data_IF_501552389124
#
_entry.id   IF_501552389124
#
_cell.length_a   1.000
_cell.length_b   1.000
_cell.length_c   1.000
_cell.angle_alpha   90.00
_cell.angle_beta   90.00
_cell.angle_gamma   90.00
#
_symmetry.space_group_name_H-M   'P 1'
#
loop_
_entity.id
_entity.type
_entity.pdbx_description
1 polymer ?
#
# COMPACT_ATOMS: atom_id res chain seq x y z
N UNK A 1 16.58 -9.36 10.22
CA UNK A 1 17.07 -8.13 10.21
C UNK A 1 16.76 -7.38 11.27
N UNK A 2 17.10 -6.67 12.33
CA UNK A 2 16.29 -5.99 13.57
C UNK A 2 16.70 -4.49 12.87
N UNK A 3 15.98 -3.61 12.58
CA UNK A 3 16.02 -2.50 12.35
C UNK A 3 15.61 -1.40 14.04
N UNK A 4 17.02 -0.94 14.28
CA UNK A 4 16.76 -0.14 15.61
C UNK A 4 16.38 1.42 15.40
N UNK A 5 15.45 1.98 15.99
CA UNK A 5 15.33 3.79 16.18
C UNK A 5 16.19 4.20 17.11
N UNK A 6 17.21 5.19 16.16
CA UNK A 6 18.26 5.92 16.46
C UNK A 6 17.93 7.40 16.72
N UNK A 7 16.49 7.60 16.99
CA UNK A 7 16.26 9.04 16.80
C UNK A 7 17.08 9.96 16.41
N UNK A 8 17.36 9.89 14.99
CA UNK A 8 17.59 10.47 14.00
C UNK A 8 17.02 10.97 13.30
N UNK A 9 17.34 11.74 12.36
CA UNK A 9 16.30 12.23 11.13
C UNK A 9 17.00 11.05 9.70
N UNK A 10 17.16 9.67 10.28
CA UNK A 10 17.20 9.21 8.69
C UNK A 10 15.84 8.40 8.07
N UNK A 11 15.82 8.02 7.20
CA UNK A 11 14.51 8.00 6.80
C UNK A 11 13.89 6.61 7.57
N UNK A 12 14.33 6.04 7.74
CA UNK A 12 14.36 4.86 8.74
C UNK A 12 13.39 5.12 10.02
N UNK A 13 14.54 6.10 10.86
CA UNK A 13 13.61 6.75 12.17
C UNK A 13 12.63 7.64 12.28
N UNK A 14 12.22 8.47 10.46
CA UNK A 14 11.11 8.86 10.02
C UNK A 14 9.97 7.65 10.20
N UNK A 15 10.59 6.95 9.29
CA UNK A 15 9.07 6.07 8.99
C UNK A 15 8.89 5.26 10.18
N UNK A 16 9.23 4.97 11.46
CA UNK A 16 8.78 4.83 12.91
C UNK A 16 8.13 6.22 13.61
N UNK A 17 8.58 6.66 13.75
CA UNK A 17 7.65 8.26 13.47
C UNK A 17 6.53 8.13 13.10
N UNK A 18 6.64 7.84 11.92
CA UNK A 18 5.09 7.99 11.05
C UNK A 18 4.17 7.25 10.96
N UNK A 19 5.13 5.60 11.14
CA UNK A 19 3.76 4.55 11.68
C UNK A 19 3.55 4.86 12.92
N UNK A 20 4.56 4.92 13.99
CA UNK A 20 3.81 5.33 15.45
C UNK A 20 2.89 6.03 15.41
N UNK A 21 2.79 7.48 15.13
CA UNK A 21 1.77 8.51 14.70
C UNK A 21 0.13 7.80 14.14
N UNK A 22 0.43 7.78 12.76
CA UNK A 22 -0.34 7.25 11.88
C UNK A 22 -1.28 5.60 12.28
N UNK A 23 -0.56 4.60 13.04
CA UNK A 23 -1.55 3.77 13.43
C UNK A 23 -2.47 4.61 15.18
N UNK A 24 -1.99 5.51 15.96
CA UNK A 24 -2.78 5.90 17.09
C UNK A 24 -3.71 6.80 16.27
N UNK A 25 -3.56 7.59 15.03
CA UNK A 25 -4.69 8.18 14.64
C UNK A 25 -5.84 7.39 13.93
N UNK A 26 -5.41 6.50 13.49
CA UNK A 26 -6.23 5.38 12.74
C UNK A 26 -7.06 4.11 14.28
N UNK A 27 -5.88 4.01 15.05
CA UNK A 27 -6.98 3.25 15.85
C UNK A 27 -8.07 4.04 16.62
N UNK A 28 -7.97 4.97 17.13
CA UNK A 28 -8.91 5.85 17.52
C UNK A 28 -9.91 6.47 16.98
N UNK A 29 -9.73 6.75 15.63
CA UNK A 29 -10.43 6.72 14.43
C UNK A 29 -11.89 5.76 14.26
N UNK A 30 -11.14 4.91 14.19
CA UNK A 30 -12.31 3.86 13.86
C UNK A 30 -12.89 3.02 15.43
N UNK A 31 -12.29 3.40 16.75
CA UNK A 31 -12.82 2.60 18.11
C UNK A 31 -13.87 4.26 18.19
N UNK A 32 -13.53 4.93 17.35
CA UNK A 32 -15.12 6.21 17.46
C UNK A 32 -15.99 6.08 16.20
N UNK A 33 -16.32 5.12 15.51
CA UNK A 33 -16.85 4.66 13.96
C UNK A 33 -16.50 5.42 13.38
N UNK A 34 -15.59 5.88 12.99
CA UNK A 34 -15.15 5.96 11.39
C UNK A 34 -14.17 5.18 10.91
N UNK A 35 -15.22 4.44 10.13
CA UNK A 35 -14.57 3.32 8.89
C UNK A 35 -14.01 4.34 7.58
N UNK A 36 -12.71 3.32 7.23
CA UNK A 36 -12.18 3.64 5.83
C UNK A 36 -13.11 3.59 4.66
N UNK A 37 -12.99 4.49 3.72
CA UNK A 37 -14.23 4.58 2.72
C UNK A 37 -13.66 5.24 1.57
N UNK A 38 -13.99 5.74 0.68
CA UNK A 38 -13.66 6.10 -0.85
C UNK A 38 -13.60 7.70 -0.53
N UNK A 39 -15.00 8.31 0.55
CA UNK A 39 -15.31 9.41 0.61
C UNK A 39 -15.19 9.90 1.83
N UNK A 40 -15.10 11.64 2.27
CA UNK A 40 -15.51 11.89 3.16
C UNK A 40 -14.37 11.61 4.63
N UNK A 41 -14.66 11.80 5.52
CA UNK A 41 -13.39 11.19 6.68
C UNK A 41 -13.16 10.18 6.37
N UNK A 42 -13.77 8.81 6.26
CA UNK A 42 -13.02 7.54 5.68
C UNK A 42 -11.89 7.73 4.62
N UNK A 43 -12.24 8.47 4.00
CA UNK A 43 -11.26 8.79 2.84
C UNK A 43 -9.95 9.33 3.37
N UNK A 44 -9.43 10.21 4.25
CA UNK A 44 -9.01 10.59 5.19
C UNK A 44 -8.17 9.55 5.60
N UNK A 45 -8.80 9.30 6.90
CA UNK A 45 -8.53 7.58 7.43
C UNK A 45 -7.33 6.53 6.37
N UNK A 46 -8.44 6.12 5.57
CA UNK A 46 -8.05 5.16 4.41
C UNK A 46 -6.44 5.72 3.87
N UNK A 47 -6.37 7.11 3.91
CA UNK A 47 -4.80 8.11 3.43
C UNK A 47 -3.68 7.68 4.23
N UNK A 48 -4.27 8.10 5.58
CA UNK A 48 -3.29 7.59 6.76
C UNK A 48 -3.21 6.38 6.96
N UNK A 49 -4.07 5.58 6.80
CA UNK A 49 -2.98 4.11 6.86
C UNK A 49 -2.47 3.43 5.93
N UNK A 50 -2.87 4.03 4.32
CA UNK A 50 -1.75 3.85 2.95
C UNK A 50 -0.50 4.70 3.26
N UNK A 51 -0.84 5.48 3.79
CA UNK A 51 0.80 6.24 4.05
C UNK A 51 1.54 5.66 4.99
N UNK A 52 1.16 4.95 6.20
CA UNK A 52 1.88 4.50 7.60
C UNK A 52 2.20 2.80 6.20
N UNK A 53 1.23 2.24 5.50
CA UNK A 53 1.45 0.78 5.16
C UNK A 53 3.21 1.22 3.70
N UNK A 54 2.57 2.48 2.81
CA UNK A 54 4.02 2.58 2.08
C UNK A 54 5.26 3.31 2.57
N UNK A 55 5.38 3.85 4.33
CA UNK A 55 6.33 3.94 4.99
C UNK A 55 7.62 2.31 5.34
N UNK A 56 6.70 1.95 6.08
CA UNK A 56 7.08 0.18 6.57
C UNK A 56 7.54 -0.11 5.11
N UNK A 57 6.87 -0.71 4.14
CA UNK A 57 7.14 -1.21 3.02
C UNK A 57 8.73 -0.60 2.27
N UNK A 58 8.70 0.66 2.15
CA UNK A 58 9.57 1.35 1.51
C UNK A 58 10.98 1.60 2.34
N UNK A 59 11.07 1.71 3.50
CA UNK A 59 12.22 2.12 4.29
C UNK A 59 12.61 1.09 5.45
N UNK A 60 11.66 0.24 5.58
CA UNK A 60 11.59 -0.90 7.01
C UNK A 60 11.74 -1.74 6.54
N UNK A 61 11.42 -2.24 4.95
CA UNK A 61 11.59 -3.67 4.13
C UNK A 61 10.29 -4.95 5.06
N UNK A 62 9.62 -4.26 5.48
CA UNK A 62 8.28 -5.14 6.04
C UNK A 62 7.33 -5.35 5.16
N UNK A 63 7.03 -6.59 4.82
CA UNK A 63 6.53 -7.22 3.68
C UNK A 63 5.04 -7.53 3.98
N UNK A 64 4.79 -7.87 5.00
CA UNK A 64 3.52 -8.67 6.03
C UNK A 64 2.91 -6.91 6.46
N UNK A 65 1.40 -7.40 7.43
CA UNK A 65 0.40 -6.73 7.74
C UNK A 65 1.52 -6.38 9.15
N UNK A 66 1.33 -4.97 9.49
CA UNK A 66 2.55 -4.60 10.04
C UNK A 66 1.50 -3.95 11.44
N UNK A 67 0.78 -3.21 10.77
CA UNK A 67 0.01 -2.35 11.65
C UNK A 67 -1.24 -2.70 12.77
N UNK A 68 -2.01 -4.11 11.69
CA UNK A 68 -2.79 -4.96 12.91
C UNK A 68 -1.64 -5.38 13.95
N UNK A 69 -0.68 -5.74 13.69
CA UNK A 69 0.19 -6.35 15.28
C UNK A 69 0.50 -5.64 15.71
N UNK A 70 0.71 -4.15 15.27
CA UNK A 70 0.97 -3.27 16.37
C UNK A 70 -0.19 -2.64 17.68
N UNK A 71 -1.62 -2.89 17.05
CA UNK A 71 -2.56 -2.29 17.43
C UNK A 71 -3.12 -2.83 19.04
N UNK A 72 -2.73 -4.26 19.40
CA UNK A 72 -2.70 -4.78 20.95
C UNK A 72 -1.39 -3.83 21.71
N UNK A 73 -0.66 -3.77 21.59
CA UNK A 73 0.73 -2.64 22.36
C UNK A 73 -0.14 -1.10 22.41
N UNK A 74 -0.87 -0.91 21.32
CA UNK A 74 -1.66 0.78 21.55
C UNK A 74 -2.45 0.58 22.35
N UNK A 75 -3.16 -0.34 22.39
CA UNK A 75 -4.67 -0.20 22.91
C UNK A 75 -4.90 -0.89 24.49
N UNK A 76 -3.89 -1.39 24.47
CA UNK A 76 -3.09 -1.67 25.88
C UNK A 76 -2.28 -0.28 26.68
N UNK A 77 -1.65 0.38 26.09
CA UNK A 77 -1.01 1.72 26.26
C UNK A 77 -2.07 2.73 26.76
N UNK A 78 -3.58 2.71 26.10
CA UNK A 78 -4.19 3.68 26.34
C UNK A 78 -5.47 3.17 27.27
N UNK A 79 -5.44 2.10 27.71
CA UNK A 79 -6.63 1.46 28.42
C UNK A 79 -7.21 2.10 29.46
N UNK A 80 -6.50 3.14 29.90
CA UNK A 80 -7.12 3.86 31.33
C UNK A 80 -7.40 5.37 30.74
N UNK A 81 -7.15 5.68 30.07
CA UNK A 81 -7.84 7.18 29.18
C UNK A 81 -8.65 7.03 28.26
N UNK A 82 -9.00 5.79 27.41
CA UNK A 82 -9.12 5.36 25.97
C UNK A 82 -9.94 3.83 25.98
N UNK A 83 -10.60 3.16 27.50
CA UNK A 83 -10.97 1.67 27.38
C UNK A 83 -11.90 1.48 26.37
N UNK A 84 -12.28 2.33 25.31
CA UNK A 84 -13.16 2.09 24.32
C UNK A 84 -12.60 1.25 23.27
N UNK A 85 -11.35 1.85 23.05
CA UNK A 85 -10.24 1.06 22.01
C UNK A 85 -9.63 -0.33 22.44
N UNK A 86 -9.85 -0.49 23.91
CA UNK A 86 -9.40 -1.83 24.09
C UNK A 86 -10.68 -2.89 24.40
N UNK A 87 -11.84 -2.34 24.59
CA UNK A 87 -13.09 -2.88 24.51
C UNK A 87 -13.30 -3.20 22.98
N UNK A 88 -13.24 -2.57 22.01
CA UNK A 88 -13.01 -2.67 21.14
C UNK A 88 -12.09 -3.67 19.91
N UNK A 89 -10.73 -3.99 20.51
CA UNK A 89 -9.86 -4.25 19.86
C UNK A 89 -9.68 -5.42 18.70
N UNK A 90 -10.49 -6.07 18.99
CA UNK A 90 -10.31 -7.19 17.94
C UNK A 90 -11.39 -6.68 16.71
N UNK A 91 -11.92 -5.81 16.78
CA UNK A 91 -12.76 -5.29 15.06
C UNK A 91 -12.12 -3.89 14.36
N UNK A 92 -11.54 -3.59 15.33
CA UNK A 92 -10.30 -2.53 15.00
C UNK A 92 -9.29 -3.08 13.80
N UNK A 93 -8.46 -4.47 15.33
CA UNK A 93 -7.68 -4.98 14.57
C UNK A 93 -7.85 -5.79 13.11
N UNK A 94 -9.11 -6.14 12.88
CA UNK A 94 -9.58 -6.71 12.23
C UNK A 94 -10.18 -5.44 10.34
N UNK A 95 -10.67 -4.52 10.91
CA UNK A 95 -10.47 -3.44 10.09
C UNK A 95 -9.20 -3.08 9.32
N UNK A 96 -8.47 -2.73 9.98
CA UNK A 96 -6.77 -2.66 9.74
C UNK A 96 -6.57 -3.35 8.89
N UNK A 97 -6.39 -4.68 9.68
CA UNK A 97 -5.51 -5.84 8.87
C UNK A 97 -6.45 -5.72 7.16
N UNK A 98 -7.59 -5.66 7.20
CA UNK A 98 -8.47 -6.01 6.06
C UNK A 98 -7.53 -5.24 4.71
N UNK A 99 -7.78 -3.60 5.26
CA UNK A 99 -7.63 -2.68 4.51
C UNK A 99 -5.98 -2.70 4.17
N UNK A 100 -5.18 -3.09 5.05
CA UNK A 100 -3.78 -3.17 5.25
C UNK A 100 -3.48 -4.46 3.69
N UNK A 101 -4.24 -5.36 3.61
CA UNK A 101 -4.34 -6.77 2.64
C UNK A 101 -4.44 -6.35 1.57
N UNK A 102 -5.83 -5.70 1.69
CA UNK A 102 -6.29 -4.87 0.27
C UNK A 102 -5.43 -4.09 -0.51
N UNK A 103 -4.62 -3.51 0.81
CA UNK A 103 -3.92 -2.63 -0.22
C UNK A 103 -2.21 -3.19 -0.67
N UNK A 104 -1.67 -4.14 0.07
CA UNK A 104 -0.71 -5.14 -0.54
C UNK A 104 -0.87 -5.88 -2.05
N UNK A 105 -2.06 -6.12 -1.59
CA UNK A 105 -2.43 -7.18 -2.76
C UNK A 105 -2.80 -6.47 -3.77
N UNK A 106 -3.28 -5.02 -3.85
CA UNK A 106 -3.44 -4.37 -5.40
C UNK A 106 -2.61 -3.95 -5.72
N UNK A 107 -1.08 -3.48 -4.53
CA UNK A 107 0.22 -3.42 -5.23
C UNK A 107 1.07 -4.17 -5.70
N UNK A 108 0.84 -5.37 -5.12
CA UNK A 108 1.61 -6.07 -6.25
C UNK A 108 0.75 -6.92 -7.79
N UNK A 109 -0.68 -6.70 -7.81
CA UNK A 109 -1.14 -6.38 -9.12
C UNK A 109 -0.81 -5.39 -10.02
N UNK A 110 -0.74 -4.68 -9.54
CA UNK A 110 -0.43 -3.03 -10.23
C UNK A 110 0.97 -3.06 -10.72
N UNK A 111 1.82 -3.86 -9.74
CA UNK A 111 3.43 -4.03 -10.44
C UNK A 111 3.24 -5.15 -11.53
N UNK A 112 2.88 -6.10 -11.56
CA UNK A 112 3.14 -7.22 -12.38
C UNK A 112 2.37 -6.26 -13.52
N UNK A 113 1.21 -5.47 -13.49
CA UNK A 113 0.83 -5.22 -14.94
C UNK A 113 1.84 -4.12 -15.50
N UNK A 114 2.66 -3.44 -14.81
CA UNK A 114 3.12 -2.52 -15.47
C UNK A 114 5.04 -3.29 -15.97
N UNK A 115 4.96 -4.33 -15.90
CA UNK A 115 5.53 -4.97 -16.18
C UNK A 115 5.39 -5.88 -17.56
N UNK A 116 3.96 -6.14 -17.43
CA UNK A 116 3.54 -6.80 -18.63
C UNK A 116 3.86 -5.75 -20.08
N UNK A 117 2.90 -4.36 -19.55
CA UNK A 117 3.01 -3.09 -20.50
C UNK A 117 4.53 -2.98 -20.98
N UNK A 118 5.56 -3.31 -20.23
CA UNK A 118 6.38 -3.07 -20.40
C UNK A 118 7.32 -4.08 -21.81
N UNK A 119 7.31 -5.52 -21.45
CA UNK A 119 6.96 -6.53 -22.33
C UNK A 119 6.70 -6.28 -23.49
N UNK A 120 5.27 -5.44 -23.26
CA UNK A 120 4.63 -5.47 -25.30
C UNK A 120 4.97 -4.20 -25.74
N UNK A 121 5.16 -3.38 -25.06
CA UNK A 121 5.81 -2.45 -25.90
C UNK A 121 7.51 -2.28 -26.60
N UNK A 122 8.46 -3.57 -25.80
CA UNK A 122 9.73 -3.74 -26.06
C UNK A 122 8.95 -5.06 -27.48
N UNK A 123 8.10 -6.10 -27.27
CA UNK A 123 7.50 -6.78 -28.65
C UNK A 123 7.38 -5.88 -29.66
N UNK A 124 6.83 -4.63 -29.46
CA UNK A 124 6.43 -3.43 -30.31
C UNK A 124 7.42 -3.29 -31.39
N UNK A 125 8.47 -2.31 -30.32
CA UNK A 125 9.75 -2.21 -31.34
C UNK A 125 10.15 -3.26 -32.02
N UNK A 126 10.77 -4.21 -31.37
CA UNK A 126 11.56 -5.59 -32.11
C UNK A 126 10.34 -5.68 -33.38
N UNK A 127 8.95 -5.87 -33.26
CA UNK A 127 8.74 -6.22 -34.63
C UNK A 127 8.54 -4.76 -35.55
N UNK A 128 8.64 -3.73 -35.27
CA UNK A 128 8.58 -2.53 -36.18
C UNK A 128 9.81 -2.39 -36.50
N UNK A 129 11.21 -2.71 -35.69
CA UNK A 129 12.35 -2.95 -36.77
C UNK A 129 12.79 -3.83 -37.52
N UNK A 130 11.82 -4.82 -36.92
CA UNK A 130 11.99 -6.01 -37.85
C UNK A 130 11.32 -5.93 -38.90
N UNK A 131 10.47 -4.79 -39.24
CA UNK A 131 9.62 -4.78 -40.37
C UNK A 131 9.34 -3.41 -40.83
N UNK A 132 10.43 -2.84 -41.28
CA UNK A 132 10.71 -1.55 -41.58
C UNK A 132 9.53 -1.37 -42.63
N UNK A 133 9.00 0.09 -42.68
CA UNK A 133 7.90 0.92 -43.73
C UNK A 133 7.89 0.69 -44.94
N UNK A 134 9.03 0.18 -45.21
CA UNK A 134 9.32 0.07 -47.25
C UNK A 134 9.14 -1.72 -47.62
N UNK A 135 8.26 -2.48 -46.71
CA UNK A 135 8.05 -3.77 -47.02
C UNK A 135 5.96 -3.47 -47.14
N UNK A 136 5.43 -2.23 -47.08
CA UNK A 136 3.98 -2.16 -47.46
C UNK A 136 4.18 -1.30 -49.11
N UNK A 137 3.59 -2.07 -49.69
CA UNK A 137 2.96 -2.15 -51.15
C UNK A 137 3.24 -2.92 -51.94
N UNK A 138 2.60 -3.82 -52.65
CA UNK A 138 0.62 -4.10 -52.36
C UNK A 138 0.58 -5.55 -52.60
N UNK A 139 -0.01 -6.18 -52.04
CA UNK A 139 -0.76 -7.38 -52.37
C UNK A 139 -2.20 -7.48 -52.75
N UNK A 140 -2.27 -6.17 -53.66
CA UNK A 140 -3.49 -6.17 -54.25
C UNK A 140 -3.08 -5.98 -55.93
N UNK A 141 -2.51 -6.80 -56.77
CA UNK A 141 -2.49 -7.21 -58.02
C UNK A 141 -2.75 -8.75 -58.08
N UNK A 142 -3.24 -9.45 -58.98
CA UNK A 142 -3.19 -10.90 -59.93
C UNK A 142 -4.00 -11.92 -58.85
N UNK A 143 -5.03 -11.60 -59.62
CA UNK A 143 -5.46 -12.66 -60.31
C UNK A 143 -7.03 -11.75 -61.18
N UNK A 144 -6.75 -12.37 -62.11
CA UNK A 144 -8.25 -12.11 -63.45
C UNK A 144 -9.18 -13.06 -62.57
#
# INVERSE_FOLDING_TARGET
>A
MHKQYDFSDSKQAIAFRVIADHIRAISFAIADGQLPSNTGAGYVIRRILRRAVRYYFSFLDYKQPLLSQLLPSIATQFENVFPELKQQEAFVQKVIFEEENGFLRTRDSVLKRIDDYFKLDNAKKEMKDRWPLNCLIPMVSLTT
#
